data_IF_773069033943
#
_entry.id   IF_773069033943
#
_cell.length_a   1.000
_cell.length_b   1.000
_cell.length_c   1.000
_cell.angle_alpha   90.00
_cell.angle_beta   90.00
_cell.angle_gamma   90.00
#
_symmetry.space_group_name_H-M   'P 1'
#
loop_
_entity.id
_entity.type
_entity.pdbx_description
1 polymer ?
#
# COMPACT_ATOMS: atom_id res chain seq x y z
N UNK A 1 12.67 29.84 58.80
CA UNK A 1 13.01 28.95 58.75
C UNK A 1 11.42 28.60 59.44
N UNK A 2 10.54 28.95 59.17
CA UNK A 2 9.08 28.58 59.27
C UNK A 2 8.01 28.19 57.98
N UNK A 3 8.40 27.36 57.40
CA UNK A 3 7.89 26.90 56.07
C UNK A 3 7.82 25.47 56.57
N UNK A 4 8.08 24.67 57.32
CA UNK A 4 8.13 23.29 57.09
C UNK A 4 9.16 22.12 56.78
N UNK A 5 10.22 22.82 55.63
CA UNK A 5 10.99 21.99 55.27
C UNK A 5 12.28 22.28 56.33
N UNK A 6 12.47 20.90 56.85
CA UNK A 6 13.79 19.92 57.13
C UNK A 6 14.94 20.27 56.94
N UNK A 7 15.63 20.96 56.67
CA UNK A 7 16.66 21.90 55.87
C UNK A 7 18.27 21.41 56.67
N UNK A 8 18.58 20.58 57.94
CA UNK A 8 19.30 19.85 58.90
C UNK A 8 20.63 19.01 58.13
N UNK A 9 19.95 18.57 57.15
CA UNK A 9 21.49 17.90 56.56
C UNK A 9 22.10 18.53 55.26
N UNK A 10 21.57 19.61 55.21
CA UNK A 10 21.77 20.63 53.88
C UNK A 10 23.28 21.69 54.91
N UNK A 11 24.25 21.22 54.15
CA UNK A 11 25.19 21.88 54.50
C UNK A 11 25.35 23.18 54.65
N UNK A 12 24.78 24.04 54.33
CA UNK A 12 24.58 25.26 54.22
C UNK A 12 23.42 25.76 54.12
N UNK A 13 22.87 27.10 54.84
CA UNK A 13 21.44 27.35 54.68
C UNK A 13 20.83 28.17 53.17
N UNK A 14 21.83 28.99 52.64
CA UNK A 14 22.15 29.62 51.60
C UNK A 14 22.81 28.74 50.38
N UNK A 15 22.18 27.69 49.73
CA UNK A 15 23.08 26.53 48.70
C UNK A 15 23.20 27.34 47.74
N UNK A 16 24.50 27.75 47.72
CA UNK A 16 24.64 28.14 46.14
C UNK A 16 25.27 26.68 45.53
N UNK A 17 24.82 27.01 43.83
CA UNK A 17 25.04 25.50 42.64
C UNK A 17 25.67 26.45 41.88
N UNK A 18 26.66 25.34 41.01
CA UNK A 18 27.16 26.20 40.20
C UNK A 18 25.93 25.85 38.72
N UNK A 19 26.18 27.29 37.68
CA UNK A 19 25.39 27.53 36.82
C UNK A 19 25.54 26.27 35.87
N UNK A 20 26.08 25.14 35.62
CA UNK A 20 26.40 24.03 35.15
C UNK A 20 24.88 23.54 35.20
N UNK A 21 24.19 23.07 36.49
CA UNK A 21 22.94 22.81 36.64
C UNK A 21 21.93 23.46 35.89
N UNK A 22 22.00 24.29 35.65
CA UNK A 22 20.46 24.81 34.54
C UNK A 22 20.68 23.72 32.97
N UNK A 23 22.02 23.54 32.89
CA UNK A 23 21.85 22.89 31.81
C UNK A 23 21.32 21.18 31.85
N UNK A 24 21.01 20.93 32.53
CA UNK A 24 20.46 19.50 32.61
C UNK A 24 19.25 19.16 32.31
N UNK A 25 19.45 18.22 31.41
CA UNK A 25 18.22 17.51 30.42
C UNK A 25 17.59 16.96 30.71
N UNK A 26 18.47 15.85 31.78
CA UNK A 26 17.94 14.55 32.30
C UNK A 26 17.56 14.34 33.71
N UNK A 27 16.16 14.01 34.19
CA UNK A 27 15.82 13.98 35.10
C UNK A 27 16.75 12.88 36.25
N UNK A 28 17.52 12.37 35.88
CA UNK A 28 18.63 11.39 36.57
C UNK A 28 19.64 12.62 37.12
N UNK A 29 20.49 13.14 36.37
CA UNK A 29 21.14 13.78 36.81
C UNK A 29 21.08 14.99 38.21
N UNK A 30 20.04 15.68 37.89
CA UNK A 30 19.25 16.38 39.16
C UNK A 30 19.15 15.89 40.15
N UNK A 31 18.94 14.47 40.26
CA UNK A 31 17.99 13.44 41.52
C UNK A 31 19.73 12.52 41.59
N UNK A 32 20.71 12.92 41.52
CA UNK A 32 21.86 12.60 42.00
C UNK A 32 22.58 13.79 42.47
N UNK A 33 22.62 15.40 41.79
CA UNK A 33 23.14 16.16 42.55
C UNK A 33 22.06 16.28 43.78
N UNK A 34 20.36 15.73 43.72
CA UNK A 34 20.04 16.61 45.35
C UNK A 34 20.29 15.26 46.20
N UNK A 35 20.94 14.35 45.86
CA UNK A 35 21.49 13.06 46.93
C UNK A 35 22.51 13.74 47.28
N UNK A 36 23.77 13.45 46.36
CA UNK A 36 24.99 14.81 47.09
C UNK A 36 24.95 15.64 47.63
N UNK A 37 23.73 16.87 47.52
CA UNK A 37 23.63 18.07 48.39
C UNK A 37 22.54 17.59 49.92
N UNK A 38 22.20 16.38 49.89
CA UNK A 38 21.79 15.54 50.77
C UNK A 38 20.27 16.11 50.79
N UNK A 39 19.73 16.91 49.93
CA UNK A 39 18.41 17.65 49.71
C UNK A 39 17.10 16.45 49.24
N UNK A 40 17.36 15.40 48.86
CA UNK A 40 16.18 14.31 48.45
C UNK A 40 15.41 13.87 49.96
N UNK A 41 15.74 13.87 50.58
CA UNK A 41 14.59 13.77 51.89
C UNK A 41 13.34 14.90 51.54
N UNK A 42 13.75 16.15 51.56
CA UNK A 42 12.97 17.31 51.36
C UNK A 42 11.72 17.62 49.93
N UNK A 43 12.89 17.03 49.02
CA UNK A 43 11.76 16.78 47.99
C UNK A 43 10.92 15.50 47.73
N UNK A 44 11.37 14.35 48.76
CA UNK A 44 10.17 13.32 49.03
C UNK A 44 9.33 13.56 49.70
N UNK A 45 9.26 14.44 51.04
CA UNK A 45 8.33 15.20 51.67
C UNK A 45 6.97 16.03 50.80
N UNK A 46 7.59 16.54 49.78
CA UNK A 46 6.74 17.69 48.73
C UNK A 46 5.65 16.79 47.65
N UNK A 47 6.78 15.46 47.48
CA UNK A 47 6.13 14.62 46.71
C UNK A 47 5.43 13.13 46.98
N UNK A 48 4.11 12.86 47.16
CA UNK A 48 3.62 11.43 47.33
C UNK A 48 4.08 10.68 45.90
N UNK A 49 4.14 9.07 47.09
CA UNK A 49 3.43 7.81 45.87
C UNK A 49 2.49 7.43 45.97
N UNK A 50 1.82 6.83 44.94
CA UNK A 50 0.76 6.04 45.46
C UNK A 50 0.48 5.03 47.07
N UNK A 51 1.57 4.94 47.08
CA UNK A 51 1.62 4.59 48.64
C UNK A 51 1.29 5.42 49.75
N UNK A 52 2.47 6.79 49.98
CA UNK A 52 2.47 7.51 50.68
C UNK A 52 2.34 8.68 50.06
N UNK A 53 1.15 9.21 51.04
CA UNK A 53 0.50 10.64 50.60
C UNK A 53 1.86 11.80 51.25
N UNK A 54 1.85 12.78 50.67
CA UNK A 54 2.82 13.89 50.95
C UNK A 54 2.46 14.65 52.29
N UNK A 55 3.56 14.57 52.96
CA UNK A 55 3.72 15.10 54.63
C UNK A 55 3.36 16.89 54.48
N UNK A 56 4.14 17.61 53.38
CA UNK A 56 4.12 18.95 53.12
C UNK A 56 2.60 19.99 52.40
N UNK A 57 2.30 18.85 51.56
CA UNK A 57 1.01 19.57 50.38
C UNK A 57 -0.09 18.20 51.04
N UNK A 58 -1.16 19.19 51.99
CA UNK A 58 -2.09 18.59 51.96
C UNK A 58 -3.14 17.92 51.06
N UNK A 59 -4.15 16.97 51.33
CA UNK A 59 -4.92 17.15 49.94
C UNK A 59 -4.59 16.52 48.64
N UNK A 60 -2.60 16.73 48.48
CA UNK A 60 -2.37 15.60 47.44
C UNK A 60 -2.16 14.70 47.04
N UNK A 61 -2.64 13.74 46.03
CA UNK A 61 -1.82 12.82 45.50
C UNK A 61 -1.23 12.59 44.31
N UNK A 62 -0.74 11.93 43.91
CA UNK A 62 0.06 11.71 42.62
C UNK A 62 -1.53 11.26 41.86
N UNK A 63 -1.21 11.48 40.10
CA UNK A 63 -2.71 10.72 39.63
C UNK A 63 -2.66 9.46 39.53
N UNK A 64 -3.58 8.45 39.56
CA UNK A 64 -3.13 7.23 39.05
C UNK A 64 -2.94 7.03 37.45
N UNK A 65 -1.89 6.36 37.13
CA UNK A 65 -2.05 5.58 35.92
C UNK A 65 -3.23 5.24 35.69
N UNK A 66 -3.55 5.72 33.59
CA UNK A 66 -4.88 5.15 33.61
C UNK A 66 -5.35 3.55 33.20
N UNK A 67 -3.94 3.32 32.67
CA UNK A 67 -3.28 2.20 32.10
C UNK A 67 -1.89 1.38 32.86
N UNK A 68 -2.27 -0.12 33.21
CA UNK A 68 -1.23 -0.26 34.24
C UNK A 68 0.49 -0.78 32.67
N UNK A 69 0.35 -1.18 32.00
CA UNK A 69 1.12 -1.76 30.82
C UNK A 69 0.87 -0.61 29.48
N UNK A 70 1.87 0.03 29.53
CA UNK A 70 2.10 0.86 28.31
C UNK A 70 2.46 0.55 26.79
N UNK A 71 2.29 -1.04 26.62
CA UNK A 71 2.86 -1.77 25.93
C UNK A 71 1.79 -2.18 25.08
N UNK A 72 0.89 -1.39 24.02
CA UNK A 72 0.09 -2.35 23.08
C UNK A 72 1.11 -3.58 22.66
N UNK A 73 1.97 -3.85 21.76
CA UNK A 73 2.67 -4.67 21.54
C UNK A 73 2.23 -5.94 22.10
N UNK A 74 3.24 -5.65 22.78
CA UNK A 74 3.10 -6.95 23.95
C UNK A 74 1.82 -7.71 24.67
N UNK A 75 0.95 -6.76 24.78
CA UNK A 75 -0.38 -7.47 25.06
C UNK A 75 -0.87 -7.65 23.86
N UNK A 76 -0.87 -7.37 22.22
CA UNK A 76 -1.38 -7.72 21.17
C UNK A 76 -1.16 -9.12 21.44
N UNK A 77 0.17 -8.95 21.51
CA UNK A 77 0.96 -10.24 21.08
C UNK A 77 0.85 -11.53 22.23
N UNK A 78 0.25 -11.24 23.33
CA UNK A 78 0.19 -12.03 24.50
C UNK A 78 -0.63 -13.28 24.07
N UNK A 79 -0.20 -14.97 24.87
CA UNK A 79 -0.79 -15.90 24.26
C UNK A 79 -2.11 -15.90 24.84
N UNK A 80 -2.64 -15.02 25.66
CA UNK A 80 -4.12 -15.36 26.12
C UNK A 80 -5.22 -14.00 24.92
N UNK A 81 -4.35 -13.50 24.45
CA UNK A 81 -5.47 -12.62 23.29
C UNK A 81 -5.22 -13.41 22.58
N UNK A 82 -3.83 -14.02 21.75
CA UNK A 82 -3.85 -14.67 20.53
C UNK A 82 -4.76 -16.18 20.39
N UNK A 83 -4.75 -16.66 21.50
CA UNK A 83 -5.61 -17.77 21.79
C UNK A 83 -6.97 -17.53 21.68
N UNK A 84 -7.66 -16.38 22.05
CA UNK A 84 -9.36 -15.84 22.07
C UNK A 84 -9.71 -15.59 20.65
N UNK A 85 -8.40 -14.92 20.06
CA UNK A 85 -8.43 -13.92 18.43
C UNK A 85 -9.48 -15.69 17.13
N UNK A 86 -9.69 -15.08 16.85
CA UNK A 86 -10.18 -16.12 15.32
C UNK A 86 -8.58 -15.82 14.47
N UNK A 87 -8.66 -16.40 13.43
CA UNK A 87 -7.41 -16.39 12.46
C UNK A 87 -8.43 -15.54 11.33
N UNK A 88 -7.39 -14.86 10.64
CA UNK A 88 -7.68 -13.74 9.46
C UNK A 88 -8.14 -14.67 8.76
N UNK A 89 -8.99 -14.61 8.11
CA UNK A 89 -9.83 -14.93 6.86
C UNK A 89 -9.47 -14.01 5.44
N UNK A 90 -9.39 -14.53 4.37
CA UNK A 90 -8.95 -13.89 3.47
C UNK A 90 -8.82 -14.56 2.01
N UNK A 91 -10.05 -13.96 1.26
CA UNK A 91 -10.52 -14.78 0.24
C UNK A 91 -9.83 -14.47 -1.15
N UNK A 92 -9.01 -14.95 -1.72
CA UNK A 92 -8.00 -14.65 -3.06
C UNK A 92 -9.00 -14.75 -4.00
N UNK A 93 -8.83 -13.62 -5.16
CA UNK A 93 -9.76 -13.02 -5.82
C UNK A 93 -8.70 -13.61 -6.56
N UNK A 94 -9.41 -14.47 -7.61
CA UNK A 94 -9.37 -15.08 -8.83
C UNK A 94 -9.53 -14.09 -10.64
N UNK A 95 -8.57 -14.32 -11.41
CA UNK A 95 -8.85 -13.51 -12.23
C UNK A 95 -10.13 -14.00 -13.14
N UNK A 96 -10.97 -13.31 -13.76
CA UNK A 96 -12.00 -13.98 -14.75
C UNK A 96 -12.28 -14.40 -15.88
N UNK A 97 -11.15 -13.36 -16.74
CA UNK A 97 -10.50 -13.50 -18.10
C UNK A 97 -10.03 -15.11 -18.32
N UNK A 98 -8.73 -15.24 -16.49
CA UNK A 98 -8.17 -16.47 -17.36
C UNK A 98 -9.13 -17.96 -16.54
N UNK A 99 -9.83 -17.83 -15.62
CA UNK A 99 -10.66 -18.72 -15.02
C UNK A 99 -12.07 -18.22 -15.73
N UNK A 100 -12.64 -19.72 -16.67
CA UNK A 100 -13.85 -19.71 -17.10
C UNK A 100 -14.89 -20.36 -15.44
N UNK A 101 -14.54 -20.84 -14.77
CA UNK A 101 -15.43 -20.83 -14.00
C UNK A 101 -16.15 -19.51 -13.12
N UNK A 102 -15.05 -18.70 -12.47
CA UNK A 102 -15.20 -17.50 -12.04
C UNK A 102 -15.51 -16.42 -13.14
N UNK A 103 -15.63 -16.64 -13.92
CA UNK A 103 -16.53 -15.82 -15.01
C UNK A 103 -17.67 -16.20 -15.19
N UNK A 104 -18.49 -17.73 -15.04
CA UNK A 104 -19.93 -18.05 -15.48
C UNK A 104 -20.28 -16.95 -14.32
N UNK A 105 -19.27 -17.57 -12.90
CA UNK A 105 -20.17 -17.32 -11.52
C UNK A 105 -20.83 -15.25 -11.34
N UNK A 106 -20.06 -14.63 -12.05
CA UNK A 106 -20.02 -13.24 -12.58
C UNK A 106 -21.18 -13.19 -13.35
N UNK A 107 -20.98 -13.72 -14.42
CA UNK A 107 -21.95 -13.73 -15.78
C UNK A 107 -22.36 -15.04 -16.36
N UNK A 108 -23.42 -14.87 -16.44
CA UNK A 108 -23.54 -16.54 -16.75
C UNK A 108 -23.92 -16.38 -18.06
N UNK A 109 -24.02 -15.40 -18.78
CA UNK A 109 -24.35 -14.75 -20.40
C UNK A 109 -22.87 -15.06 -20.89
N UNK A 110 -21.61 -15.02 -20.54
CA UNK A 110 -20.56 -15.06 -20.97
C UNK A 110 -20.29 -16.53 -21.52
N UNK A 111 -20.98 -17.56 -20.98
CA UNK A 111 -21.36 -19.09 -22.01
C UNK A 111 -22.13 -19.04 -22.75
N UNK A 112 -23.08 -18.64 -23.27
CA UNK A 112 -23.70 -18.47 -24.48
C UNK A 112 -23.17 -17.92 -25.27
N UNK A 113 -22.14 -16.27 -25.09
CA UNK A 113 -21.66 -15.70 -25.93
C UNK A 113 -20.43 -16.20 -26.61
N UNK A 114 -19.55 -17.24 -25.24
CA UNK A 114 -18.34 -18.05 -25.55
C UNK A 114 -18.82 -19.34 -27.02
N UNK A 115 -19.49 -20.23 -26.15
CA UNK A 115 -19.95 -20.59 -27.41
C UNK A 115 -20.26 -20.62 -28.76
N UNK A 116 -21.31 -18.97 -28.65
CA UNK A 116 -21.52 -18.52 -30.13
C UNK A 116 -20.29 -18.21 -30.81
N UNK A 117 -19.17 -17.68 -30.12
CA UNK A 117 -17.85 -17.31 -30.74
C UNK A 117 -17.10 -18.74 -31.81
N UNK A 118 -17.05 -19.32 -30.65
CA UNK A 118 -16.18 -20.83 -31.12
C UNK A 118 -16.96 -21.33 -32.05
N UNK A 119 -18.55 -21.41 -32.42
CA UNK A 119 -19.03 -22.03 -33.46
C UNK A 119 -18.84 -21.33 -34.69
N UNK A 120 -18.81 -19.86 -34.36
CA UNK A 120 -18.54 -18.92 -35.62
C UNK A 120 -17.58 -19.00 -36.21
N UNK A 121 -16.26 -19.44 -34.92
CA UNK A 121 -15.02 -19.13 -35.59
C UNK A 121 -14.49 -20.45 -36.13
N UNK A 122 -14.80 -21.50 -35.69
CA UNK A 122 -14.79 -23.05 -36.34
C UNK A 122 -15.72 -23.27 -37.88
N UNK A 123 -16.75 -22.47 -38.08
CA UNK A 123 -17.72 -22.06 -39.17
C UNK A 123 -16.28 -21.59 -40.50
N UNK A 124 -15.98 -20.71 -39.35
CA UNK A 124 -15.10 -19.36 -40.73
C UNK A 124 -14.06 -20.30 -41.07
N UNK A 125 -13.14 -20.89 -40.15
CA UNK A 125 -12.02 -22.03 -40.45
C UNK A 125 -12.29 -23.10 -41.54
N UNK A 126 -13.82 -23.82 -41.61
CA UNK A 126 -14.07 -24.23 -42.34
C UNK A 126 -13.89 -24.02 -43.37
N UNK A 127 -14.83 -22.85 -43.78
CA UNK A 127 -14.92 -22.23 -45.07
C UNK A 127 -13.74 -21.43 -45.52
N UNK A 128 -12.68 -20.99 -44.75
CA UNK A 128 -11.82 -20.96 -45.16
C UNK A 128 -10.25 -21.86 -46.02
N UNK A 129 -10.90 -22.73 -45.54
CA UNK A 129 -10.21 -23.94 -45.57
C UNK A 129 -10.86 -24.67 -46.67
N UNK A 130 -11.85 -24.87 -46.59
CA UNK A 130 -12.46 -24.92 -48.13
C UNK A 130 -12.27 -24.22 -49.35
N UNK A 131 -12.10 -22.76 -49.14
CA UNK A 131 -12.04 -21.88 -50.52
C UNK A 131 -10.29 -21.74 -50.29
N UNK A 132 -9.16 -22.52 -49.12
CA UNK A 132 -7.73 -22.34 -50.07
C UNK A 132 -8.07 -23.80 -50.76
N UNK A 133 -8.50 -24.88 -49.97
CA UNK A 133 -8.41 -26.39 -51.13
C UNK A 133 -8.67 -26.03 -52.75
N UNK A 134 -10.21 -25.31 -52.61
CA UNK A 134 -10.73 -24.63 -53.92
C UNK A 134 -10.16 -24.45 -54.57
N UNK A 135 -9.71 -23.15 -54.15
CA UNK A 135 -8.33 -22.44 -54.60
C UNK A 135 -7.12 -23.16 -55.53
N UNK A 136 -6.79 -24.16 -54.19
CA UNK A 136 -5.65 -25.05 -54.95
C UNK A 136 -5.68 -26.13 -55.86
N UNK A 137 -7.41 -26.59 -55.77
CA UNK A 137 -7.33 -27.05 -56.90
C UNK A 137 -7.56 -26.99 -58.30
N UNK A 138 -7.91 -25.18 -58.36
CA UNK A 138 -8.18 -24.48 -59.66
C UNK A 138 -6.70 -24.33 -60.03
N UNK A 139 -5.97 -23.80 -59.68
CA UNK A 139 -4.34 -23.93 -59.53
C UNK A 139 -3.37 -25.59 -60.20
N UNK A 140 -4.28 -26.54 -59.46
CA UNK A 140 -3.43 -27.76 -60.43
C UNK A 140 -4.48 -28.15 -61.60
N UNK A 141 -6.09 -26.90 -62.13
CA UNK A 141 -5.96 -27.75 -63.52
C UNK A 141 -5.72 -26.47 -64.16
N UNK A 142 -5.09 -25.70 -63.85
CA UNK A 142 -4.34 -24.28 -64.78
C UNK A 142 -3.50 -25.26 -65.31
N UNK A 143 -2.56 -25.97 -64.30
CA UNK A 143 -0.97 -26.79 -65.01
C UNK A 143 -0.73 -27.37 -66.21
N UNK A 144 -2.23 -27.72 -66.67
CA UNK A 144 -2.20 -28.68 -68.12
C UNK A 144 -2.84 -27.88 -69.36
N UNK A 145 -3.19 -26.40 -69.52
CA UNK A 145 -2.87 -26.33 -70.81
C UNK A 145 -2.21 -24.76 -70.94
N UNK A 146 -1.06 -25.18 -71.21
CA UNK A 146 0.12 -24.11 -71.62
C UNK A 146 0.02 -22.87 -72.84
N UNK A 147 0.80 -21.63 -72.55
CA UNK A 147 0.78 -20.51 -73.47
C UNK A 147 -0.14 -18.95 -73.40
N UNK A 148 0.42 -18.34 -73.81
CA UNK A 148 0.10 -16.87 -72.74
C UNK A 148 -0.39 -15.95 -73.00
N UNK A 149 -0.19 -14.83 -72.08
CA UNK A 149 -0.68 -13.53 -72.19
C UNK A 149 -1.92 -13.02 -72.58
N UNK A 150 -2.33 -12.14 -71.78
CA UNK A 150 -2.72 -10.87 -71.22
C UNK A 150 -3.15 -10.18 -70.27
N UNK A 151 -2.31 -9.30 -69.54
CA UNK A 151 -2.92 -8.20 -68.57
C UNK A 151 -3.81 -7.34 -68.94
N UNK A 152 -5.34 -7.21 -69.08
CA UNK A 152 -6.30 -6.11 -69.08
C UNK A 152 -5.74 -5.31 -67.90
N UNK A 153 -5.63 -3.81 -68.38
CA UNK A 153 -5.07 -2.45 -67.53
C UNK A 153 -6.90 -1.97 -67.47
N UNK A 154 -7.31 -1.47 -66.79
CA UNK A 154 -8.50 -0.06 -66.32
C UNK A 154 -9.59 -0.66 -66.79
N UNK A 155 -10.33 0.16 -66.11
CA UNK A 155 -12.05 0.13 -66.48
C UNK A 155 -12.47 0.81 -64.82
N UNK A 156 -12.20 2.23 -64.56
CA UNK A 156 -12.74 2.80 -63.76
C UNK A 156 -13.96 3.63 -64.08
N UNK A 157 -14.88 3.37 -63.46
CA UNK A 157 -16.24 4.49 -63.45
C UNK A 157 -17.40 4.72 -62.87
N UNK A 158 -17.93 5.07 -62.18
CA UNK A 158 -17.64 6.09 -61.45
C UNK A 158 -19.08 6.51 -60.34
N UNK A 159 -18.64 6.47 -59.34
CA UNK A 159 -19.35 8.01 -58.45
C UNK A 159 -20.89 8.41 -58.12
N UNK A 160 -21.32 7.99 -56.88
CA UNK A 160 -21.96 9.48 -56.60
C UNK A 160 -21.75 9.05 -54.74
N UNK A 161 -20.34 10.05 -53.99
CA UNK A 161 -20.71 11.68 -53.36
C UNK A 161 -22.22 11.20 -52.64
N UNK A 162 -21.71 11.15 -51.11
CA UNK A 162 -21.54 12.41 -49.96
C UNK A 162 -20.83 11.91 -49.08
N UNK A 163 -19.96 12.52 -48.38
CA UNK A 163 -19.42 14.19 -47.99
C UNK A 163 -18.36 13.70 -46.54
N UNK A 164 -17.64 15.17 -47.08
CA UNK A 164 -16.17 14.81 -46.12
C UNK A 164 -16.46 15.56 -44.91
N UNK A 165 -15.58 15.27 -43.93
CA UNK A 165 -15.21 16.14 -42.50
C UNK A 165 -13.49 14.65 -42.05
N UNK A 166 -12.80 15.17 -43.02
CA UNK A 166 -11.44 16.08 -42.85
C UNK A 166 -10.73 16.11 -41.06
N UNK A 167 -9.85 15.50 -40.88
CA UNK A 167 -8.38 15.88 -40.81
C UNK A 167 -7.77 14.71 -39.69
N UNK A 168 -6.65 14.28 -39.69
CA UNK A 168 -5.37 14.96 -40.34
C UNK A 168 -3.92 14.03 -40.08
N UNK A 169 -3.36 13.36 -40.70
CA UNK A 169 -1.91 12.04 -40.16
C UNK A 169 -0.93 13.65 -40.17
N UNK A 170 0.23 14.02 -39.25
CA UNK A 170 1.54 13.53 -39.97
C UNK A 170 2.38 12.61 -38.62
N UNK A 171 3.09 11.47 -38.94
CA UNK A 171 4.56 11.47 -38.90
C UNK A 171 5.43 11.86 -38.70
N UNK A 172 6.58 11.38 -38.18
CA UNK A 172 8.23 11.01 -38.10
C UNK A 172 8.51 11.52 -36.40
N UNK A 173 9.13 10.83 -35.66
CA UNK A 173 10.21 10.61 -35.16
C UNK A 173 11.13 11.39 -34.05
N UNK A 174 11.57 10.48 -33.34
CA UNK A 174 12.70 11.27 -32.23
C UNK A 174 13.05 11.27 -30.84
N UNK A 175 13.46 10.25 -30.14
CA UNK A 175 14.39 10.98 -28.84
C UNK A 175 13.49 9.76 -27.85
N UNK A 176 14.20 9.21 -27.11
CA UNK A 176 14.99 8.91 -26.12
C UNK A 176 14.67 9.51 -25.01
N UNK A 177 14.20 9.72 -23.37
CA UNK A 177 15.10 10.02 -22.90
C UNK A 177 14.78 9.17 -21.37
N UNK A 178 15.26 8.50 -20.81
CA UNK A 178 15.26 7.78 -19.62
C UNK A 178 14.14 8.61 -18.05
N UNK A 179 13.78 8.16 -17.33
CA UNK A 179 14.32 8.09 -15.82
C UNK A 179 14.19 6.79 -15.03
N UNK A 180 15.51 6.19 -14.44
CA UNK A 180 15.79 5.43 -13.62
C UNK A 180 15.48 5.56 -11.84
N UNK A 181 14.72 5.25 -10.94
CA UNK A 181 15.12 4.77 -9.76
C UNK A 181 15.58 6.23 -8.83
N UNK A 182 14.50 6.00 -7.53
CA UNK A 182 15.71 5.75 -6.02
C UNK A 182 15.04 7.07 -4.80
N UNK A 183 14.30 7.02 -3.80
CA UNK A 183 14.55 7.29 -2.76
C UNK A 183 14.51 8.41 -2.19
N UNK A 184 13.75 8.59 -1.31
CA UNK A 184 13.86 9.47 0.17
C UNK A 184 12.62 8.86 0.99
#
# INVERSE_FOLDING_TARGET
>A
MSKGQCIEEVLELALVVEDKVEGYKKTKEAALLFKKLKAWNNIKKVYCTWQKAASLKSNYNSPMHKVLNTDPSRILKSSEIQRALRAPRRVLKKNPLKNPRIMLKLNPYAKTVRQSTILRQAKNHKLWVDKAAAAAALEATSNEKGVPGKKPVIGKKRKKAVGVVKQKKPLVGKKFCSYQETSS
#
